data_IF_826418672712
#
_entry.id   IF_826418672712
#
_cell.length_a   1.000
_cell.length_b   1.000
_cell.length_c   1.000
_cell.angle_alpha   90.00
_cell.angle_beta   90.00
_cell.angle_gamma   90.00
#
_symmetry.space_group_name_H-M   'P 1'
#
loop_
_entity.id
_entity.type
_entity.pdbx_description
1 polymer ?
#
# COMPACT_ATOMS: atom_id res chain seq x y z
N UNK A 1 24.01 12.01 -24.25
CA UNK A 1 22.36 11.62 -23.77
C UNK A 1 21.51 10.67 -24.31
N UNK A 2 21.17 9.17 -23.58
CA UNK A 2 21.24 8.32 -23.55
C UNK A 2 20.71 7.79 -22.43
N UNK A 3 19.40 8.03 -21.97
CA UNK A 3 19.34 7.00 -20.59
C UNK A 3 18.11 5.39 -21.26
N UNK A 4 18.60 4.78 -20.91
CA UNK A 4 18.81 3.23 -21.44
C UNK A 4 17.64 2.84 -20.03
N UNK A 5 16.28 2.92 -20.70
CA UNK A 5 14.90 2.17 -19.82
C UNK A 5 15.41 0.77 -19.61
N UNK A 6 15.47 0.39 -18.47
CA UNK A 6 15.26 -0.91 -18.14
C UNK A 6 15.17 -1.99 -18.67
N UNK A 7 14.94 -3.01 -19.90
CA UNK A 7 14.36 -3.73 -20.80
C UNK A 7 13.12 -4.58 -20.17
N UNK A 8 12.24 -4.33 -21.50
CA UNK A 8 11.12 -5.46 -21.49
C UNK A 8 11.89 -6.78 -21.34
N UNK A 9 11.84 -7.12 -20.07
CA UNK A 9 11.73 -9.04 -19.70
C UNK A 9 10.90 -9.31 -20.65
N UNK A 10 11.77 -10.04 -21.30
CA UNK A 10 10.66 -11.78 -22.22
C UNK A 10 11.09 -12.72 -21.42
N UNK A 11 10.60 -13.45 -20.35
CA UNK A 11 10.62 -14.50 -19.90
C UNK A 11 9.38 -15.37 -20.76
N UNK A 12 10.45 -17.01 -20.86
CA UNK A 12 9.77 -18.09 -21.57
C UNK A 12 9.35 -18.37 -21.16
N UNK A 13 8.43 -19.39 -21.95
CA UNK A 13 7.49 -20.58 -21.51
C UNK A 13 7.54 -21.96 -20.36
N UNK A 14 9.42 -21.89 -20.59
CA UNK A 14 10.04 -22.51 -19.60
C UNK A 14 10.20 -21.95 -18.09
N UNK A 15 10.68 -20.47 -18.03
CA UNK A 15 10.82 -20.26 -16.38
C UNK A 15 9.44 -20.39 -15.91
N UNK A 16 7.90 -20.00 -16.57
CA UNK A 16 7.02 -20.27 -16.15
C UNK A 16 6.06 -21.87 -16.03
N UNK A 17 6.69 -22.44 -16.26
CA UNK A 17 6.93 -23.93 -16.21
C UNK A 17 7.82 -24.71 -14.90
N UNK A 18 8.78 -23.63 -14.96
CA UNK A 18 9.83 -24.06 -13.67
C UNK A 18 9.38 -22.73 -12.03
N UNK A 19 8.71 -22.08 -12.84
CA UNK A 19 7.91 -21.72 -11.28
C UNK A 19 6.90 -22.16 -10.88
N UNK A 20 5.78 -22.93 -11.88
CA UNK A 20 4.85 -23.46 -11.08
C UNK A 20 5.24 -25.02 -10.74
N UNK A 21 6.17 -25.71 -11.12
CA UNK A 21 7.14 -26.96 -10.70
C UNK A 21 7.58 -26.33 -9.61
N UNK A 22 8.52 -25.20 -9.05
CA UNK A 22 8.13 -25.00 -7.50
C UNK A 22 7.33 -25.03 -6.56
N UNK A 23 5.67 -24.30 -7.01
CA UNK A 23 5.39 -24.25 -6.57
C UNK A 23 4.53 -25.42 -6.22
N UNK A 24 4.38 -26.59 -6.61
CA UNK A 24 3.47 -27.43 -7.04
C UNK A 24 4.12 -29.09 -5.78
N UNK A 25 5.38 -28.34 -5.76
CA UNK A 25 6.06 -29.18 -4.70
C UNK A 25 6.00 -28.86 -3.43
N UNK A 26 5.38 -27.64 -3.09
CA UNK A 26 5.23 -27.11 -1.78
C UNK A 26 3.77 -28.33 -1.27
N UNK A 27 3.82 -28.69 0.34
CA UNK A 27 2.42 -28.83 0.40
C UNK A 27 1.07 -28.39 0.37
N UNK A 28 0.34 -29.05 -0.14
CA UNK A 28 -1.33 -28.20 -0.52
C UNK A 28 -2.20 -28.49 0.37
N UNK A 29 -2.72 -27.59 0.60
CA UNK A 29 -4.38 -28.32 1.32
C UNK A 29 -5.16 -28.42 0.00
N UNK A 30 -5.94 -29.29 -0.17
CA UNK A 30 -6.77 -29.33 -1.17
C UNK A 30 -8.17 -29.19 -0.22
N UNK A 31 -9.28 -28.77 -0.82
CA UNK A 31 -10.03 -28.94 -2.31
C UNK A 31 -11.33 -28.25 -2.18
N UNK A 32 -12.09 -28.01 -3.60
CA UNK A 32 -13.51 -28.05 -3.54
C UNK A 32 -13.75 -27.60 -5.24
N UNK A 33 -14.72 -28.69 -6.20
CA UNK A 33 -14.79 -28.45 -7.14
C UNK A 33 -16.11 -27.91 -7.95
N UNK A 34 -16.36 -27.61 -8.86
CA UNK A 34 -17.74 -27.06 -9.74
C UNK A 34 -17.35 -27.14 -10.85
N UNK A 35 -19.15 -27.51 -11.39
CA UNK A 35 -19.16 -27.77 -12.97
C UNK A 35 -20.03 -26.58 -13.89
N UNK A 36 -19.89 -26.86 -14.91
CA UNK A 36 -20.88 -26.81 -16.05
C UNK A 36 -21.40 -25.49 -16.29
N UNK A 37 -21.38 -25.34 -17.82
CA UNK A 37 -21.63 -24.55 -19.09
C UNK A 37 -22.18 -22.96 -19.11
N UNK A 38 -22.20 -22.14 -20.34
CA UNK A 38 -22.29 -22.44 -21.46
C UNK A 38 -22.92 -20.95 -21.92
N UNK A 39 -22.39 -20.62 -23.35
CA UNK A 39 -22.12 -18.80 -23.78
C UNK A 39 -21.30 -18.09 -23.66
N UNK A 40 -20.37 -18.25 -24.37
CA UNK A 40 -19.22 -17.19 -24.89
C UNK A 40 -18.75 -16.17 -25.00
N UNK A 41 -19.93 -15.39 -25.53
CA UNK A 41 -19.41 -13.92 -26.26
C UNK A 41 -19.66 -12.54 -25.65
N UNK A 42 -20.96 -13.17 -24.39
CA UNK A 42 -20.92 -12.02 -23.28
C UNK A 42 -20.35 -12.11 -22.12
N UNK A 43 -19.49 -13.42 -22.05
CA UNK A 43 -18.94 -14.04 -20.79
C UNK A 43 -17.43 -13.14 -21.17
N UNK A 44 -16.90 -12.93 -22.33
CA UNK A 44 -15.58 -12.73 -22.31
C UNK A 44 -15.58 -11.04 -21.53
N UNK A 45 -16.59 -10.32 -21.85
CA UNK A 45 -16.78 -8.71 -21.49
C UNK A 45 -16.65 -8.80 -19.63
N UNK A 46 -18.06 -9.47 -19.97
CA UNK A 46 -18.31 -10.31 -17.79
C UNK A 46 -17.41 -10.40 -17.02
N UNK A 47 -16.30 -11.43 -17.77
CA UNK A 47 -15.18 -12.04 -17.12
C UNK A 47 -14.24 -10.72 -16.83
N UNK A 48 -13.90 -10.42 -18.00
CA UNK A 48 -13.24 -9.11 -17.88
C UNK A 48 -13.69 -8.33 -16.76
N UNK A 49 -14.79 -7.90 -16.39
CA UNK A 49 -15.34 -7.05 -15.67
C UNK A 49 -15.67 -8.26 -13.92
N UNK A 50 -15.65 -9.42 -14.21
CA UNK A 50 -15.60 -10.21 -12.83
C UNK A 50 -14.28 -10.47 -12.23
N UNK A 51 -13.32 -9.96 -13.29
CA UNK A 51 -11.63 -10.41 -12.71
C UNK A 51 -11.31 -9.23 -12.56
N UNK A 52 -11.61 -8.23 -13.02
CA UNK A 52 -11.48 -6.53 -12.45
C UNK A 52 -12.01 -6.50 -11.72
N UNK A 53 -13.26 -7.15 -10.78
CA UNK A 53 -14.57 -6.77 -9.63
C UNK A 53 -12.89 -7.94 -8.68
N UNK A 54 -12.50 -8.79 -9.01
CA UNK A 54 -11.84 -9.63 -8.21
C UNK A 54 -10.53 -9.17 -7.74
N UNK A 55 -10.02 -8.80 -8.85
CA UNK A 55 -8.47 -7.87 -8.91
C UNK A 55 -8.79 -6.52 -8.02
N UNK A 56 -9.97 -5.41 -8.09
CA UNK A 56 -10.59 -4.60 -6.75
C UNK A 56 -10.77 -5.36 -5.85
N UNK A 57 -11.34 -6.30 -5.58
CA UNK A 57 -11.37 -7.10 -4.47
C UNK A 57 -9.87 -7.23 -3.69
N UNK A 58 -8.97 -7.44 -3.94
CA UNK A 58 -7.42 -7.55 -3.92
C UNK A 58 -6.94 -6.32 -3.51
N UNK A 59 -7.43 -5.15 -4.07
CA UNK A 59 -7.06 -3.69 -4.03
C UNK A 59 -7.22 -3.40 -2.73
N UNK A 60 -7.84 -3.93 -1.79
CA UNK A 60 -8.74 -3.88 -0.37
C UNK A 60 -7.66 -4.75 0.39
N UNK A 61 -6.72 -4.33 1.32
CA UNK A 61 -6.59 -5.45 2.62
C UNK A 61 -7.30 -6.45 3.31
N UNK A 62 -7.07 -7.50 3.12
CA UNK A 62 -8.28 -8.42 3.85
C UNK A 62 -8.52 -8.21 4.33
N UNK A 63 -10.38 -8.15 4.13
CA UNK A 63 -11.46 -8.41 5.24
C UNK A 63 -10.58 -9.88 5.99
N UNK A 64 -10.59 -9.51 7.51
CA UNK A 64 -11.26 -10.57 8.31
C UNK A 64 -11.91 -11.84 8.33
N UNK A 65 -11.43 -12.73 7.53
CA UNK A 65 -12.55 -13.98 7.95
C UNK A 65 -12.94 -13.78 9.41
N UNK A 66 -14.08 -13.62 9.58
CA UNK A 66 -15.11 -13.74 10.90
C UNK A 66 -15.34 -15.56 10.93
N UNK A 67 -13.96 -16.26 11.70
CA UNK A 67 -14.47 -17.51 12.18
C UNK A 67 -15.12 -17.04 13.79
N UNK A 68 -16.33 -17.45 13.53
CA UNK A 68 -17.56 -17.41 14.91
C UNK A 68 -16.70 -18.14 16.22
N UNK A 69 -17.09 -17.36 17.44
CA UNK A 69 -16.52 -18.13 18.36
C UNK A 69 -15.33 -17.29 18.83
N UNK A 70 -14.94 -17.28 19.85
CA UNK A 70 -15.22 -16.70 21.37
C UNK A 70 -14.52 -15.55 21.98
N UNK A 71 -15.48 -14.81 22.83
CA UNK A 71 -14.91 -13.56 23.85
C UNK A 71 -13.27 -14.07 23.95
N UNK A 72 -12.74 -12.61 24.05
CA UNK A 72 -11.76 -11.75 24.75
C UNK A 72 -10.99 -10.96 23.43
N UNK A 73 -10.46 -10.03 24.40
CA UNK A 73 -9.95 -8.76 24.31
C UNK A 73 -9.37 -8.25 22.49
N UNK A 74 -9.82 -7.23 22.35
CA UNK A 74 -9.34 -6.32 20.82
C UNK A 74 -7.58 -6.47 20.75
N UNK A 75 -6.66 -7.29 20.28
CA UNK A 75 -5.18 -6.92 20.41
C UNK A 75 -5.42 -6.64 18.80
N UNK A 76 -5.11 -5.66 18.10
CA UNK A 76 -4.70 -5.50 16.48
C UNK A 76 -3.82 -6.41 16.52
N UNK A 77 -3.22 -7.48 15.24
CA UNK A 77 -2.79 -8.10 14.68
C UNK A 77 -0.85 -7.42 14.38
N UNK A 78 -0.08 -8.23 15.29
CA UNK A 78 1.06 -7.99 15.30
C UNK A 78 1.64 -8.04 13.35
N UNK A 79 2.78 -6.97 13.95
CA UNK A 79 3.92 -7.11 13.04
C UNK A 79 4.23 -8.14 11.81
N UNK A 80 3.20 -7.96 11.02
CA UNK A 80 3.93 -8.09 9.61
C UNK A 80 4.50 -6.94 8.59
N UNK A 81 5.64 -6.99 8.70
CA UNK A 81 5.87 -5.87 7.41
C UNK A 81 7.15 -4.70 8.24
N UNK A 82 7.31 -4.97 9.44
CA UNK A 82 8.74 -4.17 9.88
C UNK A 82 9.76 -4.70 8.88
N UNK A 83 10.47 -3.51 8.30
CA UNK A 83 11.72 -3.39 8.25
C UNK A 83 12.48 -4.07 9.76
N UNK A 84 12.99 -5.03 9.87
CA UNK A 84 13.61 -5.03 11.05
C UNK A 84 14.73 -4.33 11.03
N UNK A 85 14.86 -3.38 11.89
CA UNK A 85 16.15 -2.68 12.92
C UNK A 85 17.15 -3.97 12.74
N UNK A 86 18.23 -4.09 12.59
CA UNK A 86 19.14 -4.86 12.54
C UNK A 86 19.43 -5.36 14.22
N UNK A 87 19.60 -6.45 14.57
CA UNK A 87 18.79 -7.05 16.37
C UNK A 87 20.14 -6.15 16.64
N UNK A 88 21.18 -5.64 16.19
CA UNK A 88 22.89 -5.38 16.62
C UNK A 88 22.25 -3.65 16.92
N UNK A 89 21.64 -3.07 16.81
CA UNK A 89 21.56 -1.59 16.85
C UNK A 89 20.11 -1.08 17.83
N UNK A 90 19.50 -2.20 18.62
CA UNK A 90 18.87 -1.64 19.68
C UNK A 90 19.41 -2.26 21.15
N UNK A 91 21.05 -2.90 21.04
CA UNK A 91 22.16 -2.77 21.89
C UNK A 91 22.67 -1.76 22.46
N UNK A 92 22.78 -0.50 21.69
CA UNK A 92 24.00 0.42 21.14
C UNK A 92 23.07 1.35 22.02
N UNK A 93 22.02 1.50 22.00
CA UNK A 93 21.14 3.01 21.95
C UNK A 93 20.81 3.19 23.44
N UNK A 94 21.53 2.26 24.61
CA UNK A 94 21.32 2.36 25.95
C UNK A 94 22.34 3.19 26.15
N UNK A 95 23.81 2.95 25.56
CA UNK A 95 24.85 4.44 26.63
C UNK A 95 24.82 5.60 25.35
N UNK A 96 25.26 5.89 26.56
CA UNK A 96 25.38 7.67 26.35
C UNK A 96 23.78 8.46 26.14
N UNK A 97 23.21 9.04 27.27
CA UNK A 97 22.52 10.22 27.83
C UNK A 97 23.53 11.40 28.42
N UNK A 98 24.10 12.22 27.92
CA UNK A 98 24.33 13.58 28.15
C UNK A 98 24.43 14.65 27.52
N UNK A 99 23.05 15.00 27.76
CA UNK A 99 22.55 16.88 27.10
C UNK A 99 21.52 17.16 27.84
N UNK A 100 21.31 16.99 28.60
CA UNK A 100 19.47 16.76 29.82
C UNK A 100 18.85 18.06 29.52
N UNK A 101 19.12 19.17 29.49
CA UNK A 101 18.39 20.31 29.78
C UNK A 101 17.49 20.92 28.54
N UNK A 102 17.36 20.61 27.23
CA UNK A 102 17.10 20.97 25.75
C UNK A 102 16.05 19.84 25.69
N UNK A 103 16.72 18.21 25.31
CA UNK A 103 16.11 17.32 25.44
C UNK A 103 14.95 16.87 26.18
N UNK A 104 15.13 17.60 27.66
CA UNK A 104 13.97 16.82 28.57
C UNK A 104 12.50 18.30 27.80
N UNK A 105 12.42 19.46 27.79
CA UNK A 105 11.81 20.07 27.20
C UNK A 105 11.23 19.61 25.66
N UNK A 106 11.71 19.32 24.72
CA UNK A 106 11.58 18.89 23.24
C UNK A 106 10.93 17.47 23.30
N UNK A 107 11.26 16.86 24.44
CA UNK A 107 10.43 15.04 25.29
C UNK A 107 9.37 15.59 25.20
N UNK A 108 9.21 16.72 26.35
CA UNK A 108 7.89 16.97 26.67
C UNK A 108 6.89 16.79 25.63
N UNK A 109 7.50 18.35 25.07
CA UNK A 109 6.40 19.02 24.06
C UNK A 109 5.96 17.95 22.28
N UNK A 110 6.93 16.54 22.32
CA UNK A 110 6.77 15.29 21.71
C UNK A 110 5.85 14.33 21.83
N UNK A 111 5.39 14.33 23.80
CA UNK A 111 4.73 13.41 23.85
C UNK A 111 2.97 14.14 24.35
N UNK A 112 3.54 15.39 24.36
CA UNK A 112 1.80 15.76 24.21
C UNK A 112 1.41 16.16 23.14
N UNK A 113 2.30 16.33 22.03
CA UNK A 113 1.50 15.87 20.47
C UNK A 113 1.18 14.33 20.53
N UNK A 114 2.00 13.50 20.46
CA UNK A 114 1.85 12.18 20.70
C UNK A 114 0.34 11.70 21.51
N UNK A 115 0.35 12.21 22.41
CA UNK A 115 -1.08 12.25 23.34
C UNK A 115 -2.14 12.54 22.61
N UNK A 116 -2.11 13.88 22.14
CA UNK A 116 -3.12 14.43 21.02
C UNK A 116 -3.26 13.53 19.59
N UNK A 117 -2.49 13.07 19.37
CA UNK A 117 -2.38 12.46 17.71
C UNK A 117 -3.09 11.00 18.50
N UNK A 118 -3.17 10.18 19.67
CA UNK A 118 -3.37 8.98 19.92
C UNK A 118 -5.20 9.52 20.25
N UNK A 119 -5.36 10.22 20.71
CA UNK A 119 -6.67 11.17 20.88
C UNK A 119 -7.65 11.64 19.36
N UNK A 120 -6.90 11.72 18.20
CA UNK A 120 -7.67 12.25 17.45
C UNK A 120 -7.95 10.26 16.47
N UNK A 121 -7.17 9.42 17.07
CA UNK A 121 -7.19 7.86 16.04
C UNK A 121 -8.16 7.25 17.21
N UNK A 122 -8.12 7.65 18.13
CA UNK A 122 -9.42 6.73 19.43
C UNK A 122 -10.60 7.67 18.85
N UNK A 123 -11.06 8.80 18.78
CA UNK A 123 -12.23 9.52 18.14
C UNK A 123 -12.81 8.93 16.63
N UNK A 124 -11.14 9.02 16.21
CA UNK A 124 -11.69 8.43 13.81
C UNK A 124 -12.27 6.89 14.57
N UNK A 125 -11.65 6.16 15.10
CA UNK A 125 -11.96 4.55 15.57
C UNK A 125 -12.96 4.46 16.25
N UNK A 126 -13.67 5.34 17.19
CA UNK A 126 -15.05 5.80 17.18
C UNK A 126 -16.33 5.57 16.65
N UNK A 127 -16.03 6.49 15.57
CA UNK A 127 -16.77 6.81 14.62
C UNK A 127 -17.38 6.11 13.22
N UNK A 128 -15.57 5.15 13.42
CA UNK A 128 -16.05 3.63 13.10
C UNK A 128 -16.64 2.72 13.32
N UNK A 129 -16.84 2.65 14.60
CA UNK A 129 -17.75 1.89 15.11
C UNK A 129 -19.18 2.04 14.74
N UNK A 130 -19.88 3.20 14.50
CA UNK A 130 -21.04 4.15 14.18
C UNK A 130 -21.41 3.10 12.63
N UNK A 131 -20.29 2.30 11.82
CA UNK A 131 -20.83 1.86 11.08
C UNK A 131 -21.69 0.41 11.50
N UNK A 132 -21.32 0.01 12.81
CA UNK A 132 -22.15 -1.49 12.71
C UNK A 132 -23.43 -1.17 13.17
N UNK A 133 -23.98 0.24 13.31
CA UNK A 133 -25.58 0.90 13.61
C UNK A 133 -25.99 1.40 12.13
N UNK A 134 -25.00 1.69 11.14
CA UNK A 134 -26.00 2.05 9.88
C UNK A 134 -24.79 2.48 8.80
N UNK A 135 -25.57 3.49 8.32
CA UNK A 135 -24.20 4.80 7.31
C UNK A 135 -23.58 5.04 7.94
N UNK A 136 -22.78 5.95 7.59
CA UNK A 136 -22.46 7.26 8.30
C UNK A 136 -23.02 8.59 7.86
N UNK A 137 -22.98 9.45 8.87
CA UNK A 137 -23.62 10.94 8.58
C UNK A 137 -22.70 11.49 8.07
N UNK A 138 -23.29 12.29 7.45
CA UNK A 138 -22.31 13.41 6.40
C UNK A 138 -21.34 14.30 7.58
N UNK A 139 -22.12 14.49 9.11
CA UNK A 139 -21.06 15.19 10.02
C UNK A 139 -20.54 14.25 10.61
N UNK A 140 -20.28 12.92 10.44
CA UNK A 140 -19.26 11.91 10.72
C UNK A 140 -18.23 11.62 9.93
N UNK A 141 -18.53 12.27 8.89
CA UNK A 141 -17.61 12.19 7.39
C UNK A 141 -16.60 13.71 7.98
N UNK A 142 -17.21 14.65 7.84
CA UNK A 142 -16.51 15.93 8.01
C UNK A 142 -15.60 15.54 9.04
N UNK A 143 -16.25 15.22 10.19
CA UNK A 143 -15.65 15.25 11.88
C UNK A 143 -14.34 14.15 11.13
N UNK A 144 -14.31 13.33 10.72
CA UNK A 144 -13.49 11.82 10.45
C UNK A 144 -12.38 13.12 9.79
N UNK A 145 -12.42 13.87 8.51
CA UNK A 145 -11.56 14.30 7.97
C UNK A 145 -10.81 15.46 8.50
N UNK A 146 -11.66 16.04 9.27
CA UNK A 146 -10.96 17.11 9.95
C UNK A 146 -9.81 16.64 11.38
N UNK A 147 -10.40 15.45 11.75
CA UNK A 147 -9.49 14.86 12.65
C UNK A 147 -8.07 13.78 11.93
N UNK A 148 -8.57 13.34 10.68
CA UNK A 148 -7.27 13.47 10.09
C UNK A 148 -6.35 13.89 9.46
N UNK A 149 -6.80 15.41 9.42
CA UNK A 149 -5.94 16.36 9.22
C UNK A 149 -5.36 17.21 10.38
N UNK A 150 -5.73 17.08 11.41
CA UNK A 150 -5.19 17.25 12.51
C UNK A 150 -3.51 16.45 13.01
N UNK A 151 -4.06 15.09 12.39
CA UNK A 151 -3.43 13.51 12.68
C UNK A 151 -1.94 14.14 11.88
N UNK A 152 -2.14 14.39 10.14
CA UNK A 152 -1.43 14.71 9.45
C UNK A 152 -0.32 16.07 9.87
N UNK A 153 -0.95 16.97 10.44
CA UNK A 153 -0.24 18.34 11.24
C UNK A 153 0.49 17.65 12.39
N UNK A 154 -0.01 17.04 13.16
CA UNK A 154 0.78 16.33 14.22
C UNK A 154 2.11 15.70 13.68
N UNK A 155 1.85 15.01 12.81
CA UNK A 155 2.87 14.20 12.14
C UNK A 155 4.07 14.51 11.21
N UNK A 156 3.64 15.55 10.80
CA UNK A 156 4.38 16.32 10.21
C UNK A 156 5.73 16.91 11.52
N UNK A 157 4.79 17.49 12.55
CA UNK A 157 5.42 18.02 13.20
C UNK A 157 6.51 17.31 13.84
N UNK A 158 6.07 16.07 14.41
CA UNK A 158 6.88 14.91 15.34
C UNK A 158 8.00 14.33 14.24
N UNK A 159 7.43 14.51 12.62
CA UNK A 159 8.54 13.93 12.52
C UNK A 159 9.78 15.01 11.62
N UNK A 160 9.39 16.20 11.60
CA UNK A 160 10.55 17.11 11.42
C UNK A 160 11.49 17.29 12.42
N UNK A 161 10.86 17.07 13.72
CA UNK A 161 11.22 17.67 14.96
C UNK A 161 11.74 16.70 15.92
N UNK A 162 11.14 15.35 15.80
CA UNK A 162 12.09 14.53 17.02
C UNK A 162 11.85 13.39 15.63
N UNK A 163 12.75 12.66 14.93
CA UNK A 163 12.76 11.80 14.25
C UNK A 163 12.91 10.18 14.52
N UNK A 164 13.75 10.61 15.98
CA UNK A 164 14.18 9.27 16.66
C UNK A 164 12.77 8.89 17.64
N UNK A 165 12.04 9.41 18.31
CA UNK A 165 10.46 9.17 18.55
C UNK A 165 10.01 8.31 17.69
N UNK A 166 9.74 8.32 16.32
CA UNK A 166 9.32 7.80 15.28
C UNK A 166 9.97 6.40 15.30
N UNK A 167 11.19 6.27 15.99
CA UNK A 167 11.79 4.45 15.58
C UNK A 167 10.90 3.78 16.41
N UNK A 168 10.95 4.42 17.79
CA UNK A 168 9.83 3.90 19.06
C UNK A 168 8.70 3.89 18.31
N UNK A 169 7.96 4.91 17.57
CA UNK A 169 6.42 5.19 17.32
C UNK A 169 6.01 4.87 16.28
N UNK A 170 5.47 4.00 15.50
CA UNK A 170 4.90 3.70 14.24
C UNK A 170 4.51 4.88 13.48
N UNK A 171 4.36 6.17 13.71
CA UNK A 171 3.44 7.36 13.29
C UNK A 171 2.93 7.25 12.23
N UNK A 172 3.78 6.52 11.03
CA UNK A 172 2.87 6.76 9.93
C UNK A 172 2.09 6.15 9.49
N UNK A 173 2.21 4.79 9.96
CA UNK A 173 1.21 3.61 10.27
C UNK A 173 -0.05 3.57 10.99
N UNK A 174 0.52 4.24 12.03
CA UNK A 174 -1.23 4.63 12.56
C UNK A 174 -1.57 6.01 11.55
N UNK A 175 -1.34 7.14 11.32
CA UNK A 175 -1.71 7.86 9.99
C UNK A 175 -2.13 7.50 9.29
N UNK A 176 -1.85 6.43 8.43
CA UNK A 176 -2.23 6.17 6.84
C UNK A 176 -3.42 4.81 7.65
N UNK A 177 -3.14 3.97 8.21
CA UNK A 177 -4.24 3.15 8.83
C UNK A 177 -5.63 3.75 9.69
N UNK A 178 -5.27 4.31 10.42
CA UNK A 178 -6.13 4.57 11.14
C UNK A 178 -7.01 6.28 10.87
N UNK A 179 -6.13 7.38 10.49
CA UNK A 179 -6.19 8.22 10.04
C UNK A 179 -7.10 8.31 8.49
N UNK A 180 -5.88 8.05 7.45
CA UNK A 180 -6.27 8.53 5.82
C UNK A 180 -6.98 7.84 5.41
N UNK A 181 -6.81 6.43 5.39
CA UNK A 181 -7.28 5.01 5.07
C UNK A 181 -8.64 5.27 5.60
N UNK A 182 -8.75 4.92 6.72
CA UNK A 182 -10.12 4.89 6.65
C UNK A 182 -10.93 6.07 6.46
N UNK A 183 -10.70 7.22 6.32
CA UNK A 183 -10.99 8.21 5.51
C UNK A 183 -12.06 8.34 4.33
N UNK A 184 -10.41 7.70 3.59
CA UNK A 184 -10.78 6.85 2.23
C UNK A 184 -12.06 6.36 2.17
N UNK A 185 -12.21 5.11 3.17
CA UNK A 185 -13.13 3.92 3.39
C UNK A 185 -14.94 4.65 3.44
N UNK A 186 -14.78 5.76 4.00
CA UNK A 186 -15.93 6.75 4.50
C UNK A 186 -16.01 6.99 3.26
N UNK A 187 -15.74 8.10 2.13
CA UNK A 187 -16.13 8.74 1.38
C UNK A 187 -16.11 7.33 0.28
N UNK A 188 -15.44 6.69 0.07
CA UNK A 188 -15.50 5.43 -1.12
C UNK A 188 -17.14 4.82 -0.81
N UNK A 189 -17.45 4.66 0.73
CA UNK A 189 -18.57 3.96 1.05
C UNK A 189 -19.81 4.80 0.15
N UNK A 190 -19.90 6.01 1.07
CA UNK A 190 -20.54 7.42 0.14
C UNK A 190 -20.66 7.92 -0.67
N UNK A 191 -19.58 7.61 -1.85
CA UNK A 191 -19.71 7.57 -2.95
C UNK A 191 -20.14 6.41 -4.12
N UNK A 192 -20.20 5.20 -3.65
CA UNK A 192 -20.99 4.05 -4.13
C UNK A 192 -22.35 4.64 -4.10
N UNK A 193 -23.33 4.97 -2.96
CA UNK A 193 -24.04 5.78 -2.92
C UNK A 193 -25.07 7.10 -3.32
N UNK A 194 -23.83 7.73 -3.50
CA UNK A 194 -24.48 8.80 -4.21
C UNK A 194 -22.98 9.96 -5.23
N UNK A 195 -22.88 9.22 -6.22
CA UNK A 195 -22.25 9.47 -7.43
C UNK A 195 -22.22 11.40 -7.19
N UNK A 196 -22.61 12.01 -6.99
CA UNK A 196 -22.41 13.35 -6.42
C UNK A 196 -21.08 13.89 -6.13
N UNK A 197 -20.54 12.70 -4.78
CA UNK A 197 -20.19 13.09 -3.65
C UNK A 197 -18.63 12.08 -4.27
N UNK A 198 -18.35 11.87 -5.26
CA UNK A 198 -17.44 11.43 -5.79
C UNK A 198 -16.26 12.46 -5.67
N UNK A 199 -16.90 13.67 -6.49
CA UNK A 199 -15.97 15.51 -6.29
C UNK A 199 -15.47 15.26 -5.27
N UNK A 200 -15.82 15.14 -3.59
CA UNK A 200 -15.66 15.26 -2.80
C UNK A 200 -14.35 13.94 -2.25
N UNK A 201 -14.59 13.15 -2.35
CA UNK A 201 -13.63 11.93 -2.55
C UNK A 201 -12.71 12.44 -3.34
N UNK A 202 -12.49 12.76 -4.53
CA UNK A 202 -11.58 13.48 -5.40
C UNK A 202 -10.34 14.51 -5.16
N UNK A 203 -11.56 15.43 -4.39
CA UNK A 203 -10.75 16.56 -3.65
C UNK A 203 -9.96 16.14 -2.28
N UNK A 204 -10.45 15.30 -1.33
CA UNK A 204 -9.90 14.65 -0.57
C UNK A 204 -8.46 13.55 -1.03
N UNK A 205 -8.19 12.58 -1.94
CA UNK A 205 -7.65 12.11 -2.33
C UNK A 205 -6.33 12.98 -3.36
N UNK A 206 -7.26 13.98 -3.61
CA UNK A 206 -5.98 15.13 -4.14
C UNK A 206 -5.32 16.04 -3.04
N UNK A 207 -5.62 16.75 -2.26
CA UNK A 207 -5.09 17.23 -0.74
C UNK A 207 -4.09 15.93 0.15
N UNK A 208 -4.63 14.97 0.14
CA UNK A 208 -4.28 14.10 0.73
C UNK A 208 -2.38 14.05 -0.12
N UNK A 209 -2.25 13.78 -1.27
CA UNK A 209 -1.54 13.71 -1.80
C UNK A 209 -0.34 14.79 -2.59
N UNK A 210 -1.20 16.19 -2.20
CA UNK A 210 -0.16 17.11 -1.96
C UNK A 210 0.22 17.18 -0.42
N UNK A 211 -0.44 17.23 0.47
CA UNK A 211 0.19 16.97 1.79
C UNK A 211 1.44 16.04 1.63
N UNK A 212 1.40 15.15 1.80
CA UNK A 212 2.30 13.59 1.18
C UNK A 212 3.57 14.42 0.81
N UNK A 213 3.31 14.46 -0.61
CA UNK A 213 4.69 15.09 -1.49
C UNK A 213 5.21 16.32 -0.64
N UNK A 214 4.39 17.49 0.16
CA UNK A 214 4.48 18.49 0.77
C UNK A 214 5.71 17.79 1.99
N UNK A 215 5.00 17.09 2.84
CA UNK A 215 6.19 16.48 4.28
C UNK A 215 7.21 15.57 3.16
N UNK A 216 7.35 15.09 1.86
CA UNK A 216 8.36 14.46 1.36
C UNK A 216 9.59 15.33 1.35
N UNK A 217 9.35 16.51 0.71
CA UNK A 217 10.31 17.53 0.62
C UNK A 217 10.65 18.23 1.89
N UNK A 218 9.70 18.56 2.94
CA UNK A 218 10.28 19.11 4.37
C UNK A 218 11.19 17.92 4.62
N UNK A 219 10.63 16.44 4.99
CA UNK A 219 11.63 15.59 5.52
C UNK A 219 12.94 15.93 4.79
N UNK A 220 13.27 15.64 3.30
CA UNK A 220 14.79 15.99 2.54
C UNK A 220 15.24 17.43 3.11
N UNK A 221 14.60 18.37 3.21
CA UNK A 221 15.16 19.60 3.13
C UNK A 221 15.66 19.57 4.57
N UNK A 222 14.75 19.32 5.90
CA UNK A 222 15.31 18.80 7.58
C UNK A 222 16.29 18.21 7.74
N UNK A 223 16.80 16.84 6.72
CA UNK A 223 17.37 16.61 7.27
C UNK A 223 18.92 16.36 6.62
N UNK A 224 18.55 17.59 5.75
CA UNK A 224 20.13 17.67 4.48
C UNK A 224 19.98 16.56 3.77
N UNK A 225 19.10 15.64 3.12
CA UNK A 225 19.64 14.54 2.23
C UNK A 225 18.81 14.25 1.36
N UNK A 226 19.00 14.17 0.23
CA UNK A 226 18.36 13.63 -1.16
C UNK A 226 17.88 12.08 -1.51
N UNK A 227 16.84 11.93 -1.63
CA UNK A 227 16.32 10.77 -2.12
C UNK A 227 16.95 10.33 -3.28
N UNK A 228 17.42 11.06 -4.39
CA UNK A 228 18.36 10.20 -5.48
C UNK A 228 19.56 9.98 -4.83
N UNK A 229 20.22 9.95 -4.20
CA UNK A 229 21.41 10.14 -3.71
C UNK A 229 21.44 9.36 -2.06
N UNK A 230 20.68 8.01 -1.74
CA UNK A 230 20.61 7.20 -1.07
C UNK A 230 22.08 6.44 -0.23
N UNK A 231 22.77 6.19 -1.68
CA UNK A 231 24.15 5.56 -1.11
C UNK A 231 24.69 6.50 -0.54
N UNK A 232 24.72 7.68 -0.62
CA UNK A 232 26.06 8.79 0.21
C UNK A 232 25.73 8.95 1.58
N UNK A 233 24.22 8.26 1.93
CA UNK A 233 24.21 7.84 3.61
C UNK A 233 25.19 6.83 4.03
N UNK A 234 25.76 6.01 3.41
CA UNK A 234 27.04 5.01 4.05
C UNK A 234 27.96 5.71 4.25
N UNK A 235 27.76 7.19 3.50
CA UNK A 235 29.74 8.20 4.04
C UNK A 235 29.40 8.72 5.20
N UNK A 236 28.98 8.82 5.90
CA UNK A 236 28.73 9.96 7.13
C UNK A 236 29.08 8.92 8.15
N UNK A 237 29.92 9.69 8.57
CA UNK A 237 31.14 9.10 9.70
C UNK A 237 30.31 9.25 11.11
N UNK A 238 29.19 10.31 11.62
CA UNK A 238 28.21 10.06 12.34
C UNK A 238 27.47 9.09 12.57
N UNK A 239 27.48 7.86 13.57
CA UNK A 239 26.02 6.87 13.68
C UNK A 239 25.39 7.16 13.84
N UNK A 240 25.33 8.25 14.43
CA UNK A 240 23.67 8.27 15.11
C UNK A 240 23.23 9.31 13.99
N UNK A 241 23.79 10.07 12.99
CA UNK A 241 23.30 10.88 12.45
C UNK A 241 22.97 10.40 11.45
N UNK A 242 23.56 8.81 10.59
CA UNK A 242 23.00 8.05 9.75
C UNK A 242 22.10 7.58 10.21
N UNK A 243 21.79 7.39 11.39
CA UNK A 243 20.35 6.40 11.90
C UNK A 243 19.27 7.42 11.94
N UNK A 244 19.71 8.61 11.81
CA UNK A 244 18.25 9.52 11.61
C UNK A 244 17.96 9.51 10.00
N UNK A 245 19.31 10.13 9.12
CA UNK A 245 18.51 10.30 8.19
C UNK A 245 18.16 8.60 7.55
N UNK A 246 18.61 7.46 8.25
CA UNK A 246 17.87 6.07 7.24
C UNK A 246 16.72 5.80 8.22
N UNK A 247 16.27 6.51 9.07
CA UNK A 247 14.80 6.46 9.40
C UNK A 247 14.10 7.71 8.96
N UNK A 248 14.25 8.66 8.27
CA UNK A 248 13.79 9.59 7.45
C UNK A 248 13.08 9.59 6.53
N UNK A 249 14.40 8.33 5.86
CA UNK A 249 14.16 7.74 4.59
C UNK A 249 13.21 6.50 4.21
N UNK A 250 12.93 5.89 5.07
CA UNK A 250 12.11 4.91 5.83
C UNK A 250 10.60 5.71 5.81
N UNK A 251 10.61 7.04 6.66
CA UNK A 251 9.47 7.59 5.97
C UNK A 251 9.00 7.65 5.12
N UNK A 252 10.06 8.45 4.32
CA UNK A 252 9.61 8.41 2.93
C UNK A 252 9.77 7.60 1.65
N UNK A 253 10.03 6.51 2.39
CA UNK A 253 9.70 5.11 1.75
C UNK A 253 8.11 4.88 1.93
N UNK A 254 7.44 4.76 3.19
CA UNK A 254 6.23 4.80 3.38
C UNK A 254 5.28 5.48 2.88
N UNK A 255 5.30 7.04 2.73
CA UNK A 255 4.70 7.97 2.20
C UNK A 255 4.88 7.82 0.64
N UNK A 256 5.62 6.92 -0.10
CA UNK A 256 5.75 6.95 -1.38
C UNK A 256 4.64 5.78 -1.74
N UNK A 257 4.65 4.77 -0.96
CA UNK A 257 3.94 3.60 -1.04
C UNK A 257 1.97 4.40 -1.03
N UNK A 258 1.99 4.84 0.09
CA UNK A 258 0.65 6.19 0.34
C UNK A 258 0.37 6.48 -0.83
N UNK A 259 1.14 7.32 -0.80
CA UNK A 259 1.13 7.90 -2.71
C UNK A 259 0.62 6.91 -3.63
N UNK A 260 0.96 6.13 -3.77
CA UNK A 260 0.89 5.21 -5.20
C UNK A 260 -0.32 4.35 -4.71
N UNK A 261 -1.17 4.02 -3.52
CA UNK A 261 -2.38 3.63 -3.31
C UNK A 261 -3.29 5.05 -2.95
N UNK A 262 -3.00 6.19 -3.27
CA UNK A 262 -3.92 7.49 -3.13
C UNK A 262 -4.19 7.73 -5.05
N UNK A 263 -3.18 7.25 -5.48
CA UNK A 263 -2.82 7.51 -7.17
C UNK A 263 -4.31 6.44 -7.32
N UNK A 264 -4.11 5.26 -7.57
CA UNK A 264 -5.14 4.21 -7.35
C UNK A 264 -6.00 4.30 -7.19
N UNK A 265 -6.77 4.71 -6.03
CA UNK A 265 -7.55 4.93 -5.70
C UNK A 265 -8.26 6.28 -6.46
N UNK A 266 -7.59 6.98 -7.12
CA UNK A 266 -8.07 8.27 -8.03
C UNK A 266 -8.09 7.81 -9.25
N UNK A 267 -7.50 6.53 -9.84
CA UNK A 267 -7.48 6.18 -11.04
C UNK A 267 -9.02 5.37 -11.07
N UNK A 268 -9.02 4.04 -9.87
CA UNK A 268 -10.44 4.05 -9.87
C UNK A 268 -11.65 4.34 -9.94
N UNK A 269 -11.31 5.81 -8.99
CA UNK A 269 -12.77 6.37 -9.04
C UNK A 269 -12.94 7.29 -10.42
N UNK A 270 -12.01 7.70 -11.13
CA UNK A 270 -12.42 8.30 -12.14
C UNK A 270 -12.28 7.09 -13.42
N UNK A 271 -12.30 6.45 -13.30
CA UNK A 271 -12.68 4.93 -14.19
C UNK A 271 -14.12 4.87 -14.25
N UNK A 272 -14.63 4.62 -12.83
CA UNK A 272 -16.38 4.23 -12.22
C UNK A 272 -17.46 5.74 -13.20
N UNK A 273 -16.66 6.23 -13.10
CA UNK A 273 -17.51 7.94 -13.75
C UNK A 273 -18.22 7.36 -15.44
N UNK A 274 -19.36 7.60 -15.90
CA UNK A 274 -20.48 7.51 -16.52
C UNK A 274 -19.85 8.49 -17.82
N UNK A 275 -19.11 9.54 -17.67
CA UNK A 275 -18.29 10.50 -18.42
C UNK A 275 -16.99 10.00 -18.42
N UNK A 276 -16.22 9.03 -18.47
CA UNK A 276 -15.53 8.16 -18.97
C UNK A 276 -14.85 7.99 -20.20
N UNK A 277 -15.51 8.68 -21.14
CA UNK A 277 -14.92 8.27 -22.37
C UNK A 277 -13.51 8.68 -22.74
N UNK A 278 -13.12 7.75 -22.67
CA UNK A 278 -11.27 7.72 -23.52
C UNK A 278 -10.49 8.74 -22.39
N UNK A 279 -10.44 8.57 -21.01
CA UNK A 279 -9.30 9.29 -19.86
C UNK A 279 -8.21 8.12 -20.37
N UNK A 280 -7.45 8.24 -20.71
CA UNK A 280 -5.83 7.19 -20.46
C UNK A 280 -5.96 7.29 -18.92
N UNK A 281 -6.15 6.52 -18.54
CA UNK A 281 -5.67 5.86 -16.88
C UNK A 281 -4.32 5.79 -16.85
N UNK A 282 -3.91 7.04 -15.97
CA UNK A 282 -2.54 6.91 -16.06
C UNK A 282 -2.03 6.12 -15.07
N UNK A 283 -2.04 5.12 -14.88
CA UNK A 283 -1.55 3.38 -14.13
C UNK A 283 0.19 3.53 -14.29
N UNK A 284 0.26 4.68 -15.09
CA UNK A 284 1.89 5.21 -15.36
C UNK A 284 2.43 6.01 -14.06
N UNK A 285 1.89 6.85 -13.63
CA UNK A 285 2.33 7.84 -12.70
C UNK A 285 2.22 6.77 -11.68
N UNK A 286 1.03 5.84 -11.18
CA UNK A 286 0.85 5.15 -10.04
C UNK A 286 2.13 3.82 -10.03
N UNK A 287 2.68 3.49 -11.32
CA UNK A 287 3.98 2.57 -11.30
C UNK A 287 5.05 3.73 -11.01
N UNK A 288 5.52 4.81 -11.57
CA UNK A 288 6.31 5.71 -10.43
C UNK A 288 6.80 5.70 -9.30
N UNK A 289 5.30 5.96 -8.55
CA UNK A 289 5.45 6.38 -7.00
C UNK A 289 6.01 4.62 -6.17
N UNK A 290 5.15 3.79 -6.79
CA UNK A 290 5.56 2.56 -6.25
C UNK A 290 7.22 1.73 -6.62
N UNK A 291 7.34 2.70 -7.71
CA UNK A 291 9.21 2.49 -8.32
C UNK A 291 9.57 3.14 -6.98
N UNK A 292 9.84 4.54 -6.85
CA UNK A 292 10.14 5.46 -5.99
C UNK A 292 10.13 4.75 -4.66
N UNK A 293 9.37 3.97 -4.30
CA UNK A 293 9.06 3.23 -2.91
C UNK A 293 10.39 2.69 -3.02
N UNK A 294 10.49 1.28 -4.40
CA UNK A 294 10.74 0.33 -4.08
C UNK A 294 12.69 0.67 -3.81
N UNK A 295 13.11 2.02 -4.59
CA UNK A 295 14.14 2.33 -4.74
C UNK A 295 14.59 2.59 -3.36
N UNK A 296 14.04 3.47 -2.44
CA UNK A 296 14.20 3.38 -1.42
C UNK A 296 14.25 1.98 -0.69
N UNK A 297 13.33 0.88 -0.30
CA UNK A 297 13.35 -0.24 0.52
C UNK A 297 12.95 -1.28 -1.04
N UNK A 298 14.28 -1.49 -1.13
CA UNK A 298 14.37 -3.16 -2.46
C UNK A 298 13.53 -4.28 -1.02
N UNK A 299 13.98 -4.62 -0.44
CA UNK A 299 13.57 -5.77 0.17
C UNK A 299 11.74 -5.69 0.82
N UNK A 300 11.10 -4.49 0.25
CA UNK A 300 10.05 -4.50 0.85
C UNK A 300 9.02 -5.34 0.17
N UNK A 301 8.37 -6.60 0.32
CA UNK A 301 7.44 -7.62 -0.48
C UNK A 301 5.98 -6.67 -0.41
N UNK A 302 6.08 -5.73 -0.05
CA UNK A 302 4.62 -4.80 -0.12
C UNK A 302 4.76 -4.00 -1.35
N UNK A 303 5.79 -3.27 -1.68
CA UNK A 303 5.92 -2.63 -2.72
C UNK A 303 5.82 -4.05 -4.09
N UNK A 304 6.37 -4.66 -4.42
CA UNK A 304 6.12 -5.90 -5.04
C UNK A 304 4.89 -6.17 -5.31
N UNK A 305 4.26 -6.34 -4.51
CA UNK A 305 2.40 -7.20 -4.38
C UNK A 305 1.79 -5.92 -5.09
N UNK A 306 1.94 -4.43 -4.67
CA UNK A 306 1.30 -3.32 -5.44
C UNK A 306 2.02 -3.56 -6.68
N UNK A 307 3.13 -2.98 -6.90
CA UNK A 307 3.08 -3.44 -8.59
C UNK A 307 2.88 -4.28 -9.23
N UNK A 308 2.64 -5.70 -8.82
CA UNK A 308 2.18 -6.56 -9.23
C UNK A 308 0.26 -6.13 -9.90
N UNK A 309 0.11 -5.69 -8.74
CA UNK A 309 -1.88 -5.38 -8.89
C UNK A 309 -2.00 -4.27 -9.83
N UNK A 310 -0.93 -3.29 -10.01
CA UNK A 310 -1.12 -2.38 -10.70
C UNK A 310 -0.63 -2.86 -12.43
N UNK A 311 -0.17 -3.75 -12.45
CA UNK A 311 0.18 -4.46 -13.73
C UNK A 311 -0.43 -5.26 -13.91
N UNK A 312 -1.23 -6.19 -12.74
CA UNK A 312 -2.85 -6.73 -13.19
C UNK A 312 -3.72 -5.96 -14.08
N UNK A 313 -3.59 -5.11 -13.26
CA UNK A 313 -4.98 -3.49 -13.71
C UNK A 313 -4.58 -3.38 -15.37
N UNK A 314 -3.66 -3.44 -16.03
CA UNK A 314 -3.13 -3.31 -17.00
C UNK A 314 -2.91 -3.89 -17.97
N UNK A 315 -3.02 -5.27 -17.50
CA UNK A 315 -3.40 -6.81 -18.13
C UNK A 315 -1.86 -7.30 -18.48
N UNK A 316 -0.78 -6.91 -17.72
CA UNK A 316 0.19 -7.40 -18.11
C UNK A 316 1.10 -7.89 -17.17
N UNK A 317 0.47 -9.66 -17.51
CA UNK A 317 0.77 -10.77 -16.86
C UNK A 317 1.90 -11.01 -16.11
N UNK A 318 2.73 -10.99 -17.38
CA UNK A 318 4.09 -11.14 -17.20
C UNK A 318 4.72 -10.77 -15.95
N UNK A 319 4.27 -9.36 -16.34
CA UNK A 319 5.08 -8.40 -14.89
C UNK A 319 4.58 -8.84 -13.62
N UNK A 320 3.09 -9.00 -13.97
CA UNK A 320 2.44 -9.61 -12.50
C UNK A 320 2.56 -10.51 -11.85
N UNK A 321 3.27 -11.61 -12.77
CA UNK A 321 4.08 -12.81 -11.91
C UNK A 321 5.45 -12.67 -11.44
N UNK A 322 5.76 -12.01 -12.43
CA UNK A 322 6.97 -11.40 -12.13
C UNK A 322 7.04 -10.61 -10.36
N UNK A 323 6.51 -9.83 -10.53
CA UNK A 323 6.24 -9.05 -9.00
C UNK A 323 5.70 -9.85 -7.70
N UNK A 324 4.60 -10.53 -7.84
CA UNK A 324 3.85 -12.12 -7.47
C UNK A 324 5.22 -12.31 -6.81
N UNK A 325 6.29 -13.53 -7.75
CA UNK A 325 7.46 -13.61 -7.38
C UNK A 325 8.47 -13.18 -6.43
N UNK A 326 9.04 -12.00 -6.85
CA UNK A 326 9.52 -11.52 -6.21
C UNK A 326 9.25 -11.12 -4.98
N UNK A 327 7.83 -10.82 -4.34
CA UNK A 327 7.42 -10.34 -3.44
C UNK A 327 7.27 -11.80 -2.33
N UNK A 328 6.96 -12.64 -2.80
CA UNK A 328 7.19 -13.72 -2.24
C UNK A 328 8.68 -14.87 -1.91
N UNK A 329 9.55 -13.52 -2.61
CA UNK A 329 11.14 -13.76 -2.34
C UNK A 329 11.70 -12.87 -1.32
N UNK A 330 10.99 -12.10 -0.83
CA UNK A 330 11.60 -11.34 0.15
C UNK A 330 11.74 -11.95 1.09
N UNK A 331 12.40 -11.25 1.86
CA UNK A 331 12.60 -11.48 3.54
C UNK A 331 11.36 -11.37 4.67
N UNK A 332 10.84 -10.47 4.21
CA UNK A 332 8.96 -10.72 4.72
C UNK A 332 7.75 -11.06 3.50
N UNK A 333 7.56 -12.06 2.99
CA UNK A 333 6.64 -12.34 1.58
C UNK A 333 5.37 -11.61 2.39
N UNK A 334 4.77 -11.40 1.36
CA UNK A 334 3.14 -11.30 1.50
C UNK A 334 2.35 -12.35 1.37
N UNK A 335 1.58 -13.27 2.72
CA UNK A 335 1.12 -14.61 2.13
C UNK A 335 0.17 -14.38 1.28
N UNK A 336 -0.54 -13.97 1.22
CA UNK A 336 -1.92 -13.74 0.64
C UNK A 336 -1.36 -13.89 -0.97
N UNK A 337 -0.21 -13.53 -1.38
CA UNK A 337 0.32 -13.29 -2.83
C UNK A 337 0.12 -14.50 -3.16
N UNK A 338 0.19 -15.63 -2.37
CA UNK A 338 0.35 -17.11 -3.11
C UNK A 338 -0.90 -17.32 -3.82
N UNK A 339 -2.17 -17.00 -3.02
CA UNK A 339 -3.54 -17.11 -3.61
C UNK A 339 -3.90 -16.17 -4.78
N UNK A 340 -3.26 -15.07 -5.06
CA UNK A 340 -3.00 -13.84 -6.09
C UNK A 340 -2.64 -14.87 -7.54
N UNK A 341 -1.27 -15.54 -7.18
CA UNK A 341 -0.44 -15.70 -7.88
C UNK A 341 -0.72 -17.29 -8.92
N UNK A 342 -1.68 -18.12 -7.74
CA UNK A 342 -2.77 -18.93 -8.52
C UNK A 342 -3.42 -18.74 -9.26
N UNK A 343 -4.58 -17.72 -8.99
CA UNK A 343 -5.61 -16.95 -9.37
C UNK A 343 -5.11 -16.46 -11.12
N UNK A 344 -4.10 -15.81 -11.06
CA UNK A 344 -3.50 -15.02 -11.99
C UNK A 344 -2.92 -16.51 -13.21
N UNK A 345 -2.53 -17.42 -12.32
CA UNK A 345 -2.28 -18.66 -13.61
C UNK A 345 -3.56 -19.39 -14.11
N UNK A 346 -4.26 -19.50 -13.39
CA UNK A 346 -5.70 -20.35 -13.43
C UNK A 346 -6.80 -18.83 -14.75
N UNK A 347 -6.05 -17.47 -14.42
CA UNK A 347 -6.70 -16.95 -15.74
C UNK A 347 -6.06 -16.89 -16.73
N UNK A 348 -4.61 -16.75 -16.64
CA UNK A 348 -3.65 -16.61 -17.78
C UNK A 348 -4.06 -18.32 -18.93
N UNK A 349 -4.19 -19.59 -18.14
CA UNK A 349 -4.25 -20.91 -19.11
C UNK A 349 -5.59 -20.65 -19.65
N UNK A 350 -6.83 -19.99 -18.96
CA UNK A 350 -8.12 -20.01 -19.48
C UNK A 350 -7.86 -19.20 -20.79
N UNK A 351 -7.65 -17.99 -20.68
CA UNK A 351 -7.37 -17.23 -21.92
C UNK A 351 -6.76 -17.89 -22.78
N UNK A 352 -5.37 -18.53 -22.77
CA UNK A 352 -4.54 -19.70 -23.56
C UNK A 352 -5.74 -20.45 -24.30
N UNK A 353 -6.64 -21.15 -23.74
CA UNK A 353 -7.55 -22.07 -24.37
C UNK A 353 -8.15 -21.61 -24.94
N UNK A 354 -9.18 -20.09 -24.87
CA UNK A 354 -10.25 -19.40 -25.47
C UNK A 354 -9.41 -18.60 -27.25
N UNK A 355 -8.00 -18.71 -26.89
CA UNK A 355 -7.25 -18.41 -28.35
C UNK A 355 -7.00 -19.45 -28.92
N UNK A 356 -6.73 -20.64 -28.41
CA UNK A 356 -6.44 -21.70 -29.31
C UNK A 356 -8.38 -21.91 -29.79
N UNK A 357 -9.53 -21.92 -28.86
CA UNK A 357 -10.19 -21.95 -29.61
C UNK A 357 -10.84 -21.28 -30.59
N UNK A 358 -11.00 -20.35 -30.40
CA UNK A 358 -10.67 -19.14 -31.73
C UNK A 358 -10.09 -19.45 -32.82
N UNK A 359 -8.72 -19.71 -32.87
CA UNK A 359 -8.09 -20.37 -33.57
C UNK A 359 -8.55 -21.84 -34.49
N UNK A 360 -8.98 -22.22 -33.97
CA UNK A 360 -10.27 -23.61 -34.36
C UNK A 360 -11.03 -23.24 -35.04
N UNK A 361 -11.57 -22.14 -34.73
CA UNK A 361 -13.01 -21.64 -35.25
C UNK A 361 -12.52 -20.99 -36.56
N UNK A 362 -11.69 -19.71 -36.85
CA UNK A 362 -11.18 -19.42 -37.75
C UNK A 362 -10.52 -20.21 -38.81
N UNK A 363 -10.22 -21.53 -38.50
CA UNK A 363 -9.77 -22.60 -40.07
C UNK A 363 -11.24 -23.46 -40.24
#
# INVERSE_FOLDING_TARGET
MSQDFPARIQISYKELTAAKQFLDNQPMVRNVPHNGLKHGNERIRLLSDETQRILIREITPPKKQQTRHSKDTASYPSNHGMLRIPKEINSILRCENSKQTTKDSQNSNTQDLWEKFNRCSSQLTEINKHKETGKYSARDIDRAKMLCDEMCQITANIINTDIEFCISHPIENELWYTGVYLVIEFLRDRSRHNHECSREFLSFLTSTMEYYTALISSIQSNYRFSLSSVDNINSIQSEFEQKKILRAVQCCHFLYLSLGDILRYQVVLRGTSPDSVCVEYDWSTVTVYYQKAMQLAPNSGRVYNQLAIVSASQFRYLDTVYYYIRCLSTHNPVTTVRESLLHTFHHIDKQVIILQICKFIDK
#
